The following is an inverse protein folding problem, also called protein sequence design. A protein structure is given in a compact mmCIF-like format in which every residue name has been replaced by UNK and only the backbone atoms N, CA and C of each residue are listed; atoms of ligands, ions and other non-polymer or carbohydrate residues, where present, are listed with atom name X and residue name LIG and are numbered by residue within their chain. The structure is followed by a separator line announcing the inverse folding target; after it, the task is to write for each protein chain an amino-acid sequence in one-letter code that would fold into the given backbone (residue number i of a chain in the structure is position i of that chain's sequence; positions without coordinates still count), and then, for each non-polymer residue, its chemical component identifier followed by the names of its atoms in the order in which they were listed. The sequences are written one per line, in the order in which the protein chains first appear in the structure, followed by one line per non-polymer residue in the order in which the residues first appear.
data_IF_895420688949
#
_entry.id   IF_895420688949
#
_cell.length_a   1.000
_cell.length_b   1.000
_cell.length_c   1.000
_cell.angle_alpha   90.00
_cell.angle_beta   90.00
_cell.angle_gamma   90.00
#
_symmetry.space_group_name_H-M   'P 1'
#
loop_
_entity.id
_entity.type
_entity.pdbx_description
1 polymer ?
#
# COMPACT_ATOMS: atom_id res chain seq x y z
N UNK A 1 24.58 -17.90 32.57
CA UNK A 1 24.75 -16.45 31.10
C UNK A 1 23.56 -15.72 32.70
N UNK A 2 23.73 -14.25 32.84
CA UNK A 2 22.81 -13.23 33.19
C UNK A 2 21.19 -13.58 32.38
N UNK A 3 20.02 -14.04 32.52
CA UNK A 3 19.12 -14.03 31.38
C UNK A 3 18.46 -12.57 31.14
N UNK A 4 19.14 -11.70 31.96
CA UNK A 4 18.39 -9.93 31.55
C UNK A 4 19.68 -9.65 30.48
N UNK A 5 20.61 -9.85 30.07
CA UNK A 5 21.76 -9.30 29.40
C UNK A 5 21.56 -9.74 28.04
N UNK A 6 22.05 -9.32 26.67
CA UNK A 6 22.06 -9.39 25.51
C UNK A 6 23.24 -10.05 25.17
N UNK A 7 23.40 -11.10 24.47
CA UNK A 7 24.98 -11.56 23.77
C UNK A 7 25.68 -10.88 23.28
N UNK A 8 26.93 -10.98 23.28
CA UNK A 8 27.93 -10.24 21.97
C UNK A 8 27.64 -10.17 20.90
N UNK A 9 26.96 -10.81 20.12
CA UNK A 9 26.22 -11.02 18.46
C UNK A 9 24.99 -9.87 18.15
N UNK A 10 24.29 -9.60 19.63
CA UNK A 10 23.20 -8.63 19.26
C UNK A 10 23.56 -7.15 19.99
N UNK A 11 24.93 -7.39 20.82
CA UNK A 11 25.29 -6.29 20.75
C UNK A 11 25.97 -5.68 19.46
N UNK A 12 26.93 -5.93 19.11
CA UNK A 12 27.78 -6.08 17.59
C UNK A 12 26.67 -5.32 16.81
N UNK A 13 25.48 -6.23 16.21
CA UNK A 13 24.77 -5.78 15.78
C UNK A 13 24.08 -4.35 16.08
N UNK A 14 23.29 -4.07 17.20
CA UNK A 14 23.00 -2.89 17.44
C UNK A 14 23.89 -1.76 17.66
N UNK A 15 25.39 -1.73 18.13
CA UNK A 15 26.26 -0.95 17.42
C UNK A 15 26.45 -0.59 15.69
N UNK A 16 26.17 -1.92 15.19
CA UNK A 16 26.13 -1.83 13.52
C UNK A 16 24.71 -0.66 13.13
N UNK A 17 23.81 -0.92 14.00
CA UNK A 17 22.55 -0.31 13.91
C UNK A 17 22.56 1.32 13.79
N UNK A 18 23.06 1.73 14.98
CA UNK A 18 23.46 2.90 15.69
C UNK A 18 24.62 3.64 14.68
N UNK A 19 25.89 3.52 14.30
CA UNK A 19 25.90 3.66 13.05
C UNK A 19 25.15 4.13 11.81
N UNK A 20 24.29 3.02 11.20
CA UNK A 20 23.75 3.55 10.08
C UNK A 20 23.12 4.38 10.45
N UNK A 21 22.42 4.53 11.28
CA UNK A 21 21.27 5.96 11.78
C UNK A 21 21.79 7.05 11.47
N UNK A 22 23.34 7.23 12.47
CA UNK A 22 24.07 8.25 11.94
C UNK A 22 24.04 8.76 10.24
N UNK A 23 24.62 7.67 9.62
CA UNK A 23 24.93 7.67 7.99
C UNK A 23 23.14 8.25 7.21
N UNK A 24 22.27 8.13 7.75
CA UNK A 24 20.72 8.52 7.45
C UNK A 24 20.74 10.23 7.36
N UNK A 25 21.77 10.63 8.44
CA UNK A 25 21.99 12.37 8.25
C UNK A 25 22.04 12.66 7.04
N UNK A 26 23.42 12.04 6.04
CA UNK A 26 23.82 12.56 4.84
C UNK A 26 23.25 11.87 3.60
N UNK A 27 22.47 10.80 3.80
CA UNK A 27 21.59 10.54 3.07
C UNK A 27 19.86 10.68 2.84
N UNK A 28 19.84 10.84 1.67
CA UNK A 28 18.22 10.85 1.03
C UNK A 28 17.42 9.61 1.92
N UNK A 29 16.13 10.38 2.33
CA UNK A 29 15.44 9.37 3.32
C UNK A 29 14.03 8.94 2.17
N UNK A 30 13.82 9.72 1.62
CA UNK A 30 12.47 9.26 0.71
C UNK A 30 12.73 10.01 -0.78
N UNK A 31 11.91 9.74 -2.02
CA UNK A 31 12.02 9.86 -3.37
C UNK A 31 10.90 9.70 -3.66
N UNK A 32 10.82 11.57 -4.62
CA UNK A 32 9.36 11.11 -5.05
C UNK A 32 9.81 11.36 -6.56
N UNK A 33 9.63 10.60 -7.38
CA UNK A 33 9.98 10.58 -8.91
C UNK A 33 8.25 11.14 -9.63
N UNK A 34 8.17 11.81 -10.48
CA UNK A 34 7.56 12.99 -10.96
C UNK A 34 8.19 12.60 -12.78
N UNK A 35 6.76 11.62 -13.79
CA UNK A 35 7.10 11.37 -15.09
C UNK A 35 5.82 12.08 -15.83
N UNK A 36 6.30 13.42 -16.44
CA UNK A 36 5.88 14.34 -17.43
C UNK A 36 5.95 14.19 -18.92
N UNK A 37 4.50 14.80 -19.21
CA UNK A 37 5.58 14.29 -21.06
C UNK A 37 6.51 15.75 -21.49
N UNK A 38 6.27 16.72 -20.54
CA UNK A 38 7.10 18.06 -20.83
C UNK A 38 8.54 17.83 -20.49
N UNK A 39 8.50 16.47 -19.30
CA UNK A 39 9.90 16.69 -19.15
C UNK A 39 10.53 14.94 -18.96
N UNK A 40 10.89 14.01 -20.88
CA UNK A 40 10.66 12.93 -20.67
C UNK A 40 11.91 12.43 -19.73
N UNK A 41 12.58 12.61 -19.36
CA UNK A 41 14.34 12.37 -18.72
C UNK A 41 13.40 12.12 -17.45
N UNK A 42 12.04 12.59 -16.40
CA UNK A 42 11.61 12.80 -14.88
C UNK A 42 12.63 13.78 -14.24
N UNK A 43 11.22 13.96 -13.68
CA UNK A 43 11.61 14.81 -12.41
C UNK A 43 11.82 14.44 -11.05
N UNK A 44 12.94 14.46 -9.96
CA UNK A 44 12.99 13.79 -9.00
C UNK A 44 13.06 15.18 -7.76
N UNK A 45 12.51 14.22 -7.02
CA UNK A 45 12.18 15.18 -5.35
C UNK A 45 12.79 14.24 -4.26
N UNK A 46 13.97 14.31 -3.96
CA UNK A 46 14.93 13.81 -2.67
C UNK A 46 14.41 14.78 -1.40
N UNK A 47 13.88 13.49 -0.52
CA UNK A 47 14.10 14.65 0.98
C UNK A 47 14.63 13.92 1.50
N UNK A 48 16.07 14.92 2.54
CA UNK A 48 17.06 14.43 3.59
C UNK A 48 16.47 14.58 5.16
N UNK A 49 16.72 14.46 5.55
CA UNK A 49 16.78 14.98 7.05
C UNK A 49 16.31 16.21 7.29
N UNK A 50 16.75 17.39 6.72
CA UNK A 50 17.17 18.48 7.04
C UNK A 50 17.43 19.72 5.48
N UNK A 51 16.93 18.66 4.57
CA UNK A 51 16.71 19.68 3.51
C UNK A 51 15.92 19.03 2.38
N UNK A 52 15.33 19.79 1.19
CA UNK A 52 15.04 19.14 -0.17
C UNK A 52 16.45 18.89 -1.04
N UNK A 53 16.27 18.09 -2.05
CA UNK A 53 17.55 17.99 -2.82
C UNK A 53 16.34 17.77 -4.41
N UNK A 54 17.07 17.53 -5.42
CA UNK A 54 16.74 17.06 -6.51
C UNK A 54 15.77 18.60 -7.45
N UNK A 55 15.15 17.88 -8.63
CA UNK A 55 14.78 18.90 -9.33
C UNK A 55 13.65 20.42 -8.12
N UNK A 56 13.84 20.57 -7.08
CA UNK A 56 12.80 21.33 -6.52
C UNK A 56 12.33 22.61 -7.10
N UNK A 57 13.21 23.12 -7.77
CA UNK A 57 12.90 24.41 -8.67
C UNK A 57 11.88 24.39 -9.62
N UNK A 58 11.73 23.41 -10.65
CA UNK A 58 11.60 22.91 -11.70
C UNK A 58 9.90 22.55 -11.51
N UNK A 59 9.90 21.66 -10.39
CA UNK A 59 8.74 21.32 -9.61
C UNK A 59 8.17 22.45 -9.04
N UNK A 60 8.52 23.12 -8.34
CA UNK A 60 7.63 24.77 -7.90
C UNK A 60 7.12 25.28 -8.74
N UNK A 61 8.15 25.71 -9.86
CA UNK A 61 7.21 25.98 -11.21
C UNK A 61 6.16 25.38 -12.15
N UNK A 62 5.79 24.09 -11.82
CA UNK A 62 4.85 23.05 -12.40
C UNK A 62 3.48 23.41 -11.26
N UNK A 63 4.14 23.33 -10.10
CA UNK A 63 3.14 23.80 -8.96
C UNK A 63 2.56 25.30 -8.72
N UNK A 64 3.08 25.95 -9.23
CA UNK A 64 2.47 27.54 -9.75
C UNK A 64 1.16 27.15 -10.44
N UNK A 65 1.38 26.97 -12.00
CA UNK A 65 0.38 26.65 -12.67
C UNK A 65 -0.35 25.74 -12.26
N UNK A 66 -0.81 24.59 -11.43
CA UNK A 66 -1.74 24.28 -11.25
C UNK A 66 -2.28 24.25 -9.46
N UNK A 67 -1.98 25.24 -9.04
CA UNK A 67 -2.27 25.70 -7.84
C UNK A 67 -1.81 24.82 -6.63
N UNK A 68 -0.87 24.44 -6.36
CA UNK A 68 -0.08 23.62 -5.57
C UNK A 68 0.88 24.45 -4.82
N UNK A 69 0.93 24.80 -3.41
CA UNK A 69 1.95 25.18 -2.86
C UNK A 69 3.94 25.14 -3.39
N UNK A 70 4.20 25.94 -3.64
CA UNK A 70 5.69 26.08 -3.45
C UNK A 70 6.35 25.56 -1.93
N UNK A 71 7.44 24.39 -2.29
CA UNK A 71 8.36 23.50 -1.18
C UNK A 71 9.44 24.60 -1.08
N UNK A 72 9.05 25.40 0.04
CA UNK A 72 10.11 25.28 0.54
C UNK A 72 10.69 24.95 2.18
N UNK A 73 11.96 25.01 2.28
CA UNK A 73 12.81 24.01 3.58
C UNK A 73 12.40 24.76 4.86
N UNK A 74 11.99 25.99 5.08
CA UNK A 74 11.46 27.08 5.98
C UNK A 74 10.22 26.45 6.21
N UNK A 75 9.02 25.75 5.54
CA UNK A 75 7.85 25.83 5.94
C UNK A 75 7.50 24.34 6.81
N UNK A 76 8.98 23.58 6.48
CA UNK A 76 8.81 22.44 7.38
C UNK A 76 9.49 22.28 8.91
N UNK A 77 8.84 21.88 10.00
CA UNK A 77 9.85 22.21 11.11
C UNK A 77 10.21 20.81 11.08
N UNK A 78 10.04 19.41 10.45
CA UNK A 78 10.26 18.53 10.52
C UNK A 78 11.69 18.90 10.40
N UNK A 79 12.31 19.06 9.41
CA UNK A 79 13.42 19.49 8.18
C UNK A 79 14.56 20.02 10.09
N UNK A 80 13.99 20.79 11.01
CA UNK A 80 14.44 21.01 12.36
C UNK A 80 14.61 19.77 13.03
N UNK A 81 13.58 19.06 13.09
CA UNK A 81 13.04 17.58 14.49
C UNK A 81 13.90 16.63 13.60
N UNK A 82 13.72 15.95 12.59
CA UNK A 82 14.29 15.12 11.91
C UNK A 82 15.66 14.68 12.38
N UNK A 83 16.61 15.74 12.54
CA UNK A 83 18.00 15.56 12.75
C UNK A 83 18.48 15.23 14.47
N UNK A 84 17.85 15.93 14.59
CA UNK A 84 17.43 15.48 16.51
C UNK A 84 16.94 14.05 16.80
N UNK A 85 16.00 13.34 16.05
CA UNK A 85 15.54 12.36 16.35
C UNK A 85 16.45 11.36 16.26
N UNK A 86 17.05 11.32 14.76
CA UNK A 86 17.51 10.28 14.44
C UNK A 86 19.22 10.16 15.23
N UNK A 87 19.59 11.05 15.53
CA UNK A 87 20.34 11.42 16.58
C UNK A 87 20.64 10.68 17.83
N UNK A 88 18.79 10.68 18.58
CA UNK A 88 18.77 10.76 19.68
C UNK A 88 18.17 8.82 19.60
N UNK A 89 17.70 8.39 18.36
CA UNK A 89 17.69 7.12 17.73
C UNK A 89 18.64 6.61 18.37
N UNK A 90 20.06 7.28 17.37
CA UNK A 90 21.66 6.50 17.03
C UNK A 90 22.10 6.23 18.44
N UNK A 91 21.89 7.85 19.34
CA UNK A 91 22.68 7.61 20.90
C UNK A 91 21.84 6.16 21.47
N UNK A 92 20.60 6.21 21.71
CA UNK A 92 19.99 5.16 22.24
C UNK A 92 19.73 4.01 22.06
N UNK A 93 19.92 3.45 20.79
CA UNK A 93 20.99 2.38 19.98
C UNK A 93 21.70 1.95 20.39
N UNK A 94 23.16 2.49 20.51
CA UNK A 94 24.45 2.44 21.13
C UNK A 94 24.39 2.30 22.70
N UNK A 95 23.14 3.03 23.44
CA UNK A 95 23.45 2.81 24.93
C UNK A 95 22.82 1.26 25.25
N UNK A 96 21.73 0.68 24.53
CA UNK A 96 21.54 -0.28 24.53
C UNK A 96 22.12 -1.32 24.09
N UNK A 97 23.22 -0.98 22.88
CA UNK A 97 24.17 -2.18 22.44
C UNK A 97 25.45 -2.00 24.29
N UNK A 98 25.63 -0.86 24.62
CA UNK A 98 26.36 -0.82 25.95
C UNK A 98 25.81 -1.64 26.83
N UNK A 99 24.36 -0.96 27.34
CA UNK A 99 24.18 -1.37 28.59
C UNK A 99 23.88 -3.04 28.81
N UNK A 100 23.65 -3.26 27.50
CA UNK A 100 23.01 -4.85 26.88
C UNK A 100 22.11 -5.33 27.84
N UNK A 101 20.90 -4.78 28.04
CA UNK A 101 19.79 -5.36 28.86
C UNK A 101 18.54 -5.34 28.29
N UNK A 102 17.94 -6.94 27.95
CA UNK A 102 17.08 -6.89 27.08
C UNK A 102 15.19 -5.74 27.35
N UNK A 103 15.35 -5.28 29.27
CA UNK A 103 13.98 -3.92 28.63
C UNK A 103 14.36 -3.00 28.39
N UNK A 104 16.04 -2.54 27.85
CA UNK A 104 16.45 -1.07 27.08
C UNK A 104 15.88 -1.35 25.81
N UNK A 105 16.32 -2.58 24.39
CA UNK A 105 16.14 -3.27 23.64
C UNK A 105 14.58 -3.09 23.61
N UNK A 106 13.63 -3.52 24.47
CA UNK A 106 12.28 -3.92 24.29
C UNK A 106 11.56 -1.89 23.99
N UNK A 107 12.28 -1.28 24.63
CA UNK A 107 11.94 0.14 25.40
C UNK A 107 11.81 0.62 23.89
N UNK A 108 13.29 0.92 23.74
CA UNK A 108 14.03 0.71 22.07
C UNK A 108 13.40 0.96 20.76
N UNK A 109 12.33 -0.45 21.05
CA UNK A 109 11.84 -1.18 20.03
C UNK A 109 10.72 -0.25 19.59
N UNK A 110 9.97 0.38 21.33
CA UNK A 110 8.70 0.81 20.88
C UNK A 110 8.76 1.73 20.56
N UNK A 111 9.87 2.96 20.97
CA UNK A 111 9.64 4.08 20.34
C UNK A 111 10.27 3.95 19.49
N UNK A 112 10.98 3.38 18.85
CA UNK A 112 11.49 3.50 17.31
C UNK A 112 9.70 2.89 16.48
N UNK A 113 9.15 2.22 16.72
CA UNK A 113 7.74 1.83 15.85
C UNK A 113 6.78 2.89 16.07
N UNK A 114 7.05 3.34 17.30
CA UNK A 114 6.16 4.98 17.62
C UNK A 114 6.65 6.07 16.55
N UNK A 115 7.70 6.32 16.55
CA UNK A 115 8.01 7.46 16.17
C UNK A 115 8.31 7.01 14.61
N UNK A 116 7.99 5.80 14.30
CA UNK A 116 7.64 5.58 12.41
C UNK A 116 6.65 5.30 11.73
N UNK A 117 5.72 5.45 12.74
CA UNK A 117 3.77 5.43 12.66
C UNK A 117 3.83 7.04 12.67
N UNK A 118 3.97 7.84 13.82
CA UNK A 118 3.88 8.86 13.63
C UNK A 118 4.46 9.98 12.12
N UNK A 119 5.91 9.63 12.17
CA UNK A 119 6.53 9.95 10.95
C UNK A 119 5.68 9.56 9.91
N UNK A 120 5.42 8.70 9.48
CA UNK A 120 4.04 7.88 8.23
C UNK A 120 3.30 8.92 8.62
N UNK A 121 2.28 8.97 9.21
CA UNK A 121 1.06 9.35 9.64
C UNK A 121 0.99 10.97 8.80
N UNK A 122 2.17 11.88 9.92
CA UNK A 122 2.55 13.36 9.49
C UNK A 122 2.89 13.94 7.94
N UNK A 123 3.64 12.84 7.37
CA UNK A 123 4.14 12.56 5.98
C UNK A 123 2.69 12.78 5.00
N UNK A 124 2.24 11.56 5.56
CA UNK A 124 0.71 11.33 4.48
C UNK A 124 -0.26 12.74 4.72
N UNK A 125 -0.44 13.25 6.04
CA UNK A 125 -1.18 14.40 6.26
C UNK A 125 -0.55 15.80 5.61
N UNK A 126 0.84 16.17 5.76
CA UNK A 126 1.57 16.69 4.70
C UNK A 126 1.36 16.47 3.25
N UNK A 127 1.14 15.21 2.36
CA UNK A 127 0.90 15.02 1.09
C UNK A 127 -0.74 15.27 0.99
N UNK A 128 -1.57 15.13 2.34
CA UNK A 128 -2.69 15.37 1.73
C UNK A 128 -2.94 16.72 1.50
N UNK A 129 -2.93 17.80 2.33
CA UNK A 129 -2.69 18.76 2.82
C UNK A 129 -2.23 20.03 0.96
N UNK A 130 -0.91 18.67 0.99
CA UNK A 130 -0.45 19.45 -0.38
C UNK A 130 -1.01 19.41 -1.25
N UNK A 131 -1.64 18.37 -1.47
CA UNK A 131 -2.47 17.32 -2.92
C UNK A 131 -3.58 18.72 -2.73
N UNK A 132 -4.01 18.69 -1.93
CA UNK A 132 -5.88 19.39 -1.81
C UNK A 132 -6.23 20.91 -1.44
N UNK A 133 -4.68 21.50 -0.78
CA UNK A 133 -5.55 23.31 -0.21
C UNK A 133 -4.35 23.74 -2.00
N UNK A 134 -5.28 24.17 -3.08
CA UNK A 134 -4.76 24.53 -4.25
C UNK A 134 -5.64 25.68 -4.27
N UNK A 135 -4.47 26.49 -4.53
CA UNK A 135 -5.02 27.88 -5.30
C UNK A 135 -6.04 28.38 -6.34
N UNK A 136 -6.95 28.94 -5.28
CA UNK A 136 -8.37 29.42 -6.67
C UNK A 136 -8.34 30.19 -7.37
N UNK A 137 -6.91 30.75 -7.78
CA UNK A 137 -6.25 31.88 -9.22
C UNK A 137 -5.60 30.70 -9.70
N UNK A 138 -5.30 30.21 -9.70
CA UNK A 138 -4.21 29.16 -10.38
C UNK A 138 -4.71 28.78 -12.33
N UNK A 139 -4.00 28.83 -12.86
CA UNK A 139 -3.75 28.89 -14.59
C UNK A 139 -4.42 27.70 -15.02
N UNK A 140 -4.04 26.58 -14.41
CA UNK A 140 -4.52 25.64 -14.66
C UNK A 140 -5.56 25.29 -13.60
N UNK A 141 -7.09 25.11 -14.32
CA UNK A 141 -8.06 24.45 -12.86
C UNK A 141 -8.52 23.44 -13.23
N UNK A 142 -8.89 22.30 -12.53
CA UNK A 142 -9.83 20.93 -12.74
C UNK A 142 -10.57 21.03 -12.03
N UNK A 143 -11.97 21.11 -11.74
CA UNK A 143 -13.21 21.11 -10.58
C UNK A 143 -12.46 19.78 -10.28
N UNK A 144 -13.36 19.55 -8.77
CA UNK A 144 -12.64 18.14 -8.24
C UNK A 144 -11.71 17.16 -8.25
N UNK A 145 -10.39 17.60 -8.99
CA UNK A 145 -8.99 17.14 -8.76
C UNK A 145 -8.44 17.60 -7.71
N UNK A 146 -7.63 16.36 -7.49
CA UNK A 146 -6.82 16.65 -6.09
C UNK A 146 -5.40 16.05 -6.45
N UNK A 147 -4.42 16.40 -6.42
CA UNK A 147 -2.68 16.48 -6.73
C UNK A 147 -2.10 16.10 -5.91
N UNK A 148 -2.60 14.90 -4.74
CA UNK A 148 -2.01 14.51 -3.85
C UNK A 148 -0.68 13.01 -4.29
N UNK A 149 -0.09 13.52 -3.97
CA UNK A 149 1.16 11.90 -4.41
C UNK A 149 0.92 10.35 -3.61
N UNK A 150 1.22 9.25 -4.32
CA UNK A 150 0.87 8.16 -3.14
C UNK A 150 1.68 8.45 -2.13
N UNK A 151 1.17 7.88 -1.21
CA UNK A 151 2.21 7.79 0.29
C UNK A 151 3.82 7.05 0.02
N UNK A 152 3.20 5.78 -0.86
CA UNK A 152 4.01 4.41 -1.33
C UNK A 152 3.75 3.94 -2.76
N UNK A 153 4.48 4.04 -3.54
CA UNK A 153 4.08 3.21 -4.76
C UNK A 153 3.57 4.00 -6.02
N UNK A 154 3.12 4.18 -6.94
CA UNK A 154 2.93 5.16 -8.12
C UNK A 154 1.00 5.27 -8.19
N UNK A 155 1.33 6.06 -8.60
CA UNK A 155 -0.33 7.13 -8.74
C UNK A 155 -0.11 8.24 -10.11
N UNK A 156 -0.97 7.95 -11.00
CA UNK A 156 -1.08 8.57 -12.39
C UNK A 156 -2.12 10.03 -11.66
N UNK A 157 -1.80 11.32 -11.78
CA UNK A 157 -2.31 12.52 -11.35
C UNK A 157 -2.24 13.28 -12.54
N UNK A 158 -3.20 13.19 -13.76
CA UNK A 158 -3.43 13.97 -15.03
C UNK A 158 -2.66 13.23 -16.26
N UNK A 159 -1.97 14.37 -16.31
CA UNK A 159 -1.13 13.76 -17.69
C UNK A 159 0.50 13.01 -17.23
N UNK A 160 0.59 13.51 -15.50
CA UNK A 160 2.13 13.09 -15.01
C UNK A 160 1.65 11.59 -14.11
N UNK A 161 2.50 10.93 -13.92
CA UNK A 161 2.69 10.24 -12.96
C UNK A 161 3.90 10.63 -11.82
N UNK A 162 3.31 10.25 -10.78
CA UNK A 162 4.07 10.14 -9.32
C UNK A 162 4.42 8.77 -8.65
N UNK A 163 5.75 8.70 -8.70
CA UNK A 163 6.24 7.24 -7.61
C UNK A 163 7.09 7.81 -6.21
N UNK A 164 6.52 7.31 -5.26
CA UNK A 164 7.06 7.76 -4.37
C UNK A 164 7.34 6.57 -3.11
N UNK A 165 8.45 6.58 -3.36
CA UNK A 165 9.28 4.66 -2.41
C UNK A 165 10.34 5.80 -1.56
N UNK A 166 11.10 4.94 -0.44
CA UNK A 166 11.82 5.37 0.85
C UNK A 166 13.19 5.31 -0.57
N UNK A 167 14.17 5.91 -0.42
CA UNK A 167 15.27 5.83 -0.75
C UNK A 167 16.16 5.47 0.40
N UNK A 168 17.73 5.52 -0.02
CA UNK A 168 18.82 4.88 0.64
C UNK A 168 18.48 5.14 2.19
N UNK A 169 18.44 6.30 2.86
CA UNK A 169 17.96 6.62 4.27
C UNK A 169 16.83 5.72 4.85
N UNK A 170 15.61 6.21 3.92
CA UNK A 170 14.43 5.56 4.40
C UNK A 170 14.47 3.67 4.81
N UNK A 171 15.20 3.30 3.88
CA UNK A 171 15.49 1.72 3.87
C UNK A 171 16.35 1.41 5.09
N UNK A 172 17.49 2.21 5.02
CA UNK A 172 18.52 2.00 6.32
C UNK A 172 17.04 1.83 7.50
N UNK A 173 16.19 3.05 7.90
CA UNK A 173 15.27 2.70 8.92
C UNK A 173 14.99 1.70 9.28
N UNK A 174 14.05 1.11 7.89
CA UNK A 174 13.10 -0.25 7.79
C UNK A 174 14.29 -1.57 8.24
N UNK A 175 15.38 -1.08 7.36
CA UNK A 175 16.09 -2.21 8.00
C UNK A 175 16.79 -2.29 9.42
N UNK A 176 16.71 -1.54 10.16
CA UNK A 176 17.10 -1.20 11.77
C UNK A 176 15.96 -1.45 12.30
N UNK A 177 14.92 -1.04 11.39
CA UNK A 177 13.04 -1.76 12.47
C UNK A 177 13.04 -3.36 12.34
N UNK A 178 13.34 -3.95 11.28
CA UNK A 178 13.29 -5.13 11.29
C UNK A 178 14.61 -5.84 11.81
N UNK A 179 15.71 -5.40 12.49
CA UNK A 179 16.63 -5.55 13.28
C UNK A 179 16.41 -5.50 14.44
N UNK A 180 15.77 -4.57 15.32
CA UNK A 180 15.14 -4.22 16.25
C UNK A 180 14.15 -5.15 17.09
N UNK A 181 13.24 -5.64 16.21
CA UNK A 181 12.14 -6.78 16.02
C UNK A 181 12.92 -7.63 15.85
N UNK A 182 13.55 -8.40 15.08
CA UNK A 182 13.85 -9.72 15.04
C UNK A 182 14.90 -9.80 16.70
N UNK A 183 16.06 -9.30 16.87
CA UNK A 183 16.58 -9.00 18.02
C UNK A 183 15.68 -9.20 19.37
N UNK A 184 14.50 -8.72 19.71
CA UNK A 184 13.45 -8.28 20.60
C UNK A 184 12.66 -9.93 20.71
N UNK A 185 12.31 -9.96 19.46
CA UNK A 185 11.74 -12.03 19.61
C UNK A 185 13.07 -12.94 19.75
N UNK A 186 13.95 -12.80 19.10
CA UNK A 186 14.93 -13.75 19.69
C UNK A 186 15.28 -13.41 21.26
N UNK A 187 15.64 -12.38 22.27
CA UNK A 187 15.78 -12.13 23.07
C UNK A 187 14.59 -12.80 24.05
N UNK A 188 13.10 -12.82 23.62
CA UNK A 188 12.19 -12.88 24.37
C UNK A 188 11.96 -14.64 23.91
N UNK A 189 12.24 -15.29 23.03
CA UNK A 189 12.65 -17.21 22.90
C UNK A 189 13.72 -17.22 24.01
N UNK A 190 14.81 -16.57 24.11
CA UNK A 190 15.82 -17.49 24.47
C UNK A 190 15.19 -17.22 26.32
N UNK A 191 14.61 -15.83 26.96
CA UNK A 191 14.29 -15.89 28.10
C UNK A 191 12.85 -16.92 28.17
N UNK A 192 12.26 -17.44 27.38
CA UNK A 192 11.13 -18.03 27.57
C UNK A 192 11.53 -19.61 27.91
N UNK A 193 12.46 -20.08 27.30
CA UNK A 193 13.46 -21.44 27.60
C UNK A 193 14.10 -21.47 29.05
N UNK A 194 14.95 -20.43 29.53
CA UNK A 194 15.11 -20.98 30.60
C UNK A 194 14.35 -20.39 31.87
N UNK A 195 12.97 -19.85 31.36
CA UNK A 195 11.69 -19.76 32.47
C UNK A 195 11.24 -20.75 32.59
N UNK A 196 11.31 -21.62 31.77
CA UNK A 196 10.33 -22.75 31.92
C UNK A 196 10.60 -23.80 33.04
N UNK A 197 11.79 -23.47 33.59
CA UNK A 197 12.30 -24.30 34.72
C UNK A 197 12.43 -23.17 36.05
N UNK A 198 11.54 -22.33 36.37
CA UNK A 198 11.32 -21.71 37.40
C UNK A 198 10.08 -20.88 37.22
N UNK A 199 8.50 -21.46 37.46
CA UNK A 199 7.58 -21.09 38.49
C UNK A 199 6.89 -19.69 37.53
N UNK A 200 5.97 -19.82 36.82
CA UNK A 200 4.56 -19.06 36.85
C UNK A 200 4.81 -17.66 37.57
N UNK A 201 4.54 -16.31 36.53
CA UNK A 201 4.26 -15.94 36.75
C UNK A 201 3.63 -14.71 35.52
N UNK A 202 2.39 -14.43 35.34
CA UNK A 202 1.44 -13.15 34.97
C UNK A 202 1.27 -12.90 33.50
N UNK A 203 -0.11 -13.24 33.74
CA UNK A 203 -1.03 -13.51 31.90
C UNK A 203 -1.51 -12.11 31.54
N UNK A 204 -0.54 -11.21 32.35
CA UNK A 204 -1.73 -9.59 31.87
C UNK A 204 -0.54 -8.80 30.57
N UNK A 205 0.71 -9.43 30.20
CA UNK A 205 1.27 -8.53 29.30
C UNK A 205 1.30 -9.41 27.82
N UNK A 206 0.81 -10.85 27.62
CA UNK A 206 0.81 -11.12 27.15
C UNK A 206 -0.65 -11.61 25.98
N UNK A 207 -1.53 -10.19 26.36
CA UNK A 207 -2.56 -10.38 26.02
C UNK A 207 -2.65 -9.25 25.21
N UNK A 208 -1.45 -7.82 25.52
CA UNK A 208 -1.23 -6.48 24.84
C UNK A 208 -0.79 -6.67 23.35
N UNK A 209 0.06 -7.59 23.70
CA UNK A 209 1.16 -8.15 22.43
C UNK A 209 0.65 -8.78 21.22
N UNK A 210 -0.50 -9.75 21.67
CA UNK A 210 -1.12 -10.86 20.32
C UNK A 210 -2.30 -9.40 19.57
N UNK A 211 -2.69 -8.25 20.19
CA UNK A 211 -3.76 -7.55 19.69
C UNK A 211 -3.10 -7.07 18.13
N UNK A 212 -1.81 -6.60 18.53
CA UNK A 212 -1.10 -5.53 17.58
C UNK A 212 -0.98 -6.69 16.62
N UNK A 213 -0.53 -7.99 16.35
CA UNK A 213 0.00 -8.77 15.09
C UNK A 213 -1.29 -9.12 14.28
N UNK A 214 -2.85 -9.31 14.94
CA UNK A 214 -4.05 -9.78 14.42
C UNK A 214 -4.35 -7.87 13.21
N UNK A 215 -4.14 -7.13 13.14
CA UNK A 215 -3.72 -6.21 12.38
C UNK A 215 -3.59 -6.38 11.19
N UNK A 216 -2.64 -7.28 10.63
CA UNK A 216 -1.84 -7.21 9.35
C UNK A 216 -2.36 -8.66 8.94
N UNK A 217 -3.59 -9.21 8.79
CA UNK A 217 -4.24 -10.04 7.94
C UNK A 217 -4.61 -9.68 6.35
N UNK A 218 -3.64 -9.87 5.63
CA UNK A 218 -3.81 -9.48 4.13
C UNK A 218 -5.56 -9.74 3.78
N UNK A 219 -6.39 -9.11 3.92
CA UNK A 219 -7.84 -9.39 3.73
C UNK A 219 -7.91 -9.66 2.19
N UNK A 220 -7.80 -10.44 1.56
CA UNK A 220 -8.22 -11.17 0.14
C UNK A 220 -9.51 -11.15 -0.40
N UNK A 221 -10.19 -10.72 0.79
CA UNK A 221 -11.65 -10.32 0.46
C UNK A 221 -11.93 -8.97 -1.09
N UNK A 222 -12.81 -9.27 -1.93
CA UNK A 222 -12.84 -9.14 -3.36
C UNK A 222 -13.17 -7.61 -2.30
N UNK A 223 -12.49 -6.25 -3.01
CA UNK A 223 -13.22 -4.63 -2.62
C UNK A 223 -14.46 -4.58 -3.75
N UNK A 224 -15.51 -4.25 -2.96
CA UNK A 224 -16.84 -3.67 -4.01
C UNK A 224 -16.42 -2.70 -4.72
N UNK A 225 -16.67 -2.56 -6.07
CA UNK A 225 -16.70 -2.40 -7.26
C UNK A 225 -17.62 -0.91 -6.79
N UNK A 226 -16.27 0.51 -6.90
CA UNK A 226 -17.06 1.52 -6.54
C UNK A 226 -17.25 2.64 -7.97
N UNK A 227 -18.79 1.94 -8.80
CA UNK A 227 -19.73 2.50 -9.36
C UNK A 227 -19.14 4.00 -9.84
N UNK A 228 -18.64 4.44 -11.06
CA UNK A 228 -18.68 6.41 -11.60
C UNK A 228 -17.76 6.54 -10.90
N UNK A 229 -16.16 5.65 -10.25
CA UNK A 229 -15.13 5.80 -9.54
C UNK A 229 -13.96 4.90 -10.03
N UNK A 230 -14.50 3.77 -10.24
CA UNK A 230 -13.62 2.46 -10.09
C UNK A 230 -13.34 2.42 -12.14
N UNK A 231 -12.09 2.42 -12.57
CA UNK A 231 -11.76 2.26 -13.78
C UNK A 231 -11.41 0.97 -14.01
N UNK A 232 -11.63 0.49 -15.54
CA UNK A 232 -11.54 -0.98 -16.36
C UNK A 232 -10.08 -0.96 -16.69
N UNK A 233 -9.44 -1.98 -16.30
CA UNK A 233 -8.17 -2.16 -16.22
C UNK A 233 -7.95 -2.28 -17.83
N UNK A 234 -8.59 -2.82 -18.54
CA UNK A 234 -8.93 -3.12 -20.03
C UNK A 234 -8.97 -1.89 -20.67
N UNK A 235 -10.13 -1.62 -20.75
CA UNK A 235 -10.54 -0.15 -21.99
C UNK A 235 -10.18 1.07 -21.03
N UNK A 236 -9.61 1.25 -19.79
CA UNK A 236 -9.33 2.31 -19.13
C UNK A 236 -10.88 3.56 -18.81
N UNK A 237 -12.04 2.93 -18.93
CA UNK A 237 -13.14 3.54 -18.67
C UNK A 237 -13.98 3.02 -17.42
N UNK A 238 -14.41 4.19 -17.16
CA UNK A 238 -14.93 4.10 -15.87
C UNK A 238 -16.05 2.89 -15.77
N UNK A 239 -16.20 2.28 -14.65
CA UNK A 239 -17.23 1.16 -14.59
C UNK A 239 -18.05 1.80 -13.91
N UNK A 240 -19.39 1.77 -15.20
CA UNK A 240 -20.77 2.24 -15.08
C UNK A 240 -21.75 1.60 -14.67
N UNK A 241 -21.85 0.42 -14.96
CA UNK A 241 -22.95 -0.56 -15.12
C UNK A 241 -22.64 -1.44 -13.86
N UNK A 242 -23.20 -1.70 -12.85
CA UNK A 242 -23.23 -2.38 -11.44
C UNK A 242 -23.57 -3.77 -11.47
N UNK A 243 -24.22 -4.28 -12.93
CA UNK A 243 -24.64 -5.78 -13.08
C UNK A 243 -23.55 -6.23 -13.71
N UNK A 244 -22.55 -5.95 -14.15
CA UNK A 244 -21.47 -6.91 -15.30
C UNK A 244 -20.16 -6.73 -14.60
N UNK A 245 -19.92 -5.87 -13.76
CA UNK A 245 -18.89 -5.52 -13.31
C UNK A 245 -18.08 -7.05 -12.65
N UNK A 246 -16.61 -7.04 -12.92
CA UNK A 246 -15.63 -8.59 -12.42
C UNK A 246 -14.54 -7.72 -11.95
N UNK A 247 -14.01 -8.32 -11.00
CA UNK A 247 -12.83 -8.70 -10.17
C UNK A 247 -12.33 -9.77 -10.60
N UNK A 248 -11.22 -9.89 -10.81
CA UNK A 248 -9.50 -10.68 -10.47
C UNK A 248 -8.49 -10.47 -10.09
N UNK A 249 -8.54 -11.39 -8.93
CA UNK A 249 -7.29 -11.25 -7.99
C UNK A 249 -6.31 -12.45 -8.54
N UNK A 250 -5.39 -11.91 -8.18
CA UNK A 250 -4.34 -12.83 -8.36
C UNK A 250 -2.94 -13.59 -7.48
N UNK A 251 -2.17 -14.72 -7.53
CA UNK A 251 -1.54 -14.79 -6.70
C UNK A 251 -0.84 -14.40 -5.38
N UNK A 252 -0.94 -12.81 -5.77
CA UNK A 252 -0.25 -11.66 -5.03
C UNK A 252 -1.28 -10.52 -4.54
N UNK A 253 -2.48 -11.00 -4.72
CA UNK A 253 -3.70 -10.14 -4.18
C UNK A 253 -3.56 -9.07 -4.87
N UNK A 254 -3.06 -8.81 -5.72
CA UNK A 254 -3.35 -7.60 -6.94
C UNK A 254 -4.77 -7.82 -7.34
N UNK A 255 -5.68 -6.76 -7.45
CA UNK A 255 -7.02 -6.78 -7.70
C UNK A 255 -6.94 -6.32 -9.00
N UNK A 256 -7.38 -6.97 -10.22
CA UNK A 256 -7.75 -5.76 -11.14
C UNK A 256 -9.48 -5.78 -11.39
N UNK A 257 -9.77 -4.35 -12.06
CA UNK A 257 -11.20 -4.87 -12.15
C UNK A 257 -12.06 -4.30 -13.69
N UNK A 258 -12.59 -4.79 -13.75
CA UNK A 258 -13.30 -4.46 -15.52
C UNK A 258 -14.75 -4.39 -15.44
N UNK A 259 -14.75 -3.62 -16.34
CA UNK A 259 -16.50 -2.86 -16.94
C UNK A 259 -17.50 -4.35 -17.12
N UNK A 260 -16.88 -5.28 -17.96
CA UNK A 260 -17.77 -6.50 -18.07
C UNK A 260 -17.10 -7.71 -18.29
N UNK A 261 -17.23 -8.71 -18.43
CA UNK A 261 -16.78 -10.09 -18.95
C UNK A 261 -15.82 -9.73 -20.55
N UNK A 262 -15.92 -9.11 -21.14
CA UNK A 262 -15.57 -9.09 -22.32
C UNK A 262 -14.40 -8.23 -22.15
N UNK A 263 -14.32 -7.26 -21.28
CA UNK A 263 -12.61 -6.89 -20.53
C UNK A 263 -11.91 -8.14 -20.18
N UNK A 264 -12.53 -8.28 -18.83
CA UNK A 264 -11.71 -9.82 -18.76
C UNK A 264 -11.29 -10.28 -19.80
N UNK A 265 -12.03 -11.14 -20.75
CA UNK A 265 -11.58 -12.15 -21.44
C UNK A 265 -10.41 -11.26 -22.47
N UNK A 266 -10.71 -10.35 -23.14
CA UNK A 266 -9.83 -9.35 -23.60
C UNK A 266 -8.30 -9.20 -23.15
N UNK A 267 -8.59 -9.35 -21.50
CA UNK A 267 -6.93 -8.73 -20.54
C UNK A 267 -7.01 -9.49 -20.87
N UNK A 268 -7.10 -11.39 -20.49
CA UNK A 268 -6.44 -12.47 -20.67
C UNK A 268 -6.13 -12.62 -21.66
N UNK A 269 -6.30 -12.49 -22.75
CA UNK A 269 -6.18 -13.06 -24.01
C UNK A 269 -4.66 -11.79 -24.62
N UNK A 270 -4.49 -11.37 -24.17
CA UNK A 270 -3.01 -10.53 -24.42
C UNK A 270 -2.14 -11.27 -23.69
N UNK A 271 -0.94 -11.15 -24.71
CA UNK A 271 0.36 -11.73 -24.76
C UNK A 271 1.02 -11.56 -23.21
N UNK A 272 1.47 -10.06 -22.73
CA UNK A 272 1.79 -10.18 -21.59
C UNK A 272 0.60 -9.96 -20.29
N UNK A 273 -0.32 -10.68 -20.87
CA UNK A 273 -0.65 -11.67 -19.19
C UNK A 273 -1.22 -12.79 -19.29
N UNK A 274 -0.72 -13.21 -20.19
CA UNK A 274 -1.04 -15.34 -20.50
C UNK A 274 -0.29 -15.33 -19.14
N UNK A 275 0.63 -14.74 -18.35
CA UNK A 275 1.71 -15.64 -17.54
C UNK A 275 0.80 -15.00 -16.10
N UNK A 276 -0.45 -14.62 -15.88
CA UNK A 276 -1.04 -14.18 -14.89
C UNK A 276 -1.63 -15.62 -13.57
N UNK A 277 -0.96 -15.56 -12.82
CA UNK A 277 -1.52 -16.73 -11.95
C UNK A 277 -2.65 -16.34 -11.27
N UNK A 278 -3.95 -16.31 -11.34
CA UNK A 278 -5.22 -16.71 -11.37
C UNK A 278 -5.32 -17.18 -9.79
N UNK A 279 -5.80 -16.34 -8.90
CA UNK A 279 -6.13 -16.64 -7.26
C UNK A 279 -7.53 -17.17 -7.25
N UNK A 280 -8.55 -16.13 -7.38
CA UNK A 280 -9.66 -16.06 -7.98
C UNK A 280 -10.44 -14.51 -8.80
N UNK A 281 -11.57 -15.16 -9.10
CA UNK A 281 -12.34 -14.29 -9.83
C UNK A 281 -13.36 -13.99 -9.32
N UNK A 282 -14.48 -12.99 -9.52
CA UNK A 282 -15.40 -12.35 -8.92
C UNK A 282 -16.57 -11.58 -9.73
N UNK A 283 -17.67 -11.92 -10.25
CA UNK A 283 -18.91 -11.25 -10.84
C UNK A 283 -19.39 -10.42 -9.68
N UNK A 284 -19.81 -9.54 -10.38
CA UNK A 284 -21.55 -8.81 -9.88
C UNK A 284 -22.46 -9.95 -9.94
N UNK A 285 -23.30 -9.64 -9.09
CA UNK A 285 -24.51 -10.77 -9.23
C UNK A 285 -25.51 -9.83 -9.98
N UNK A 286 -26.39 -9.98 -11.15
CA UNK A 286 -27.16 -9.47 -12.23
C UNK A 286 -28.22 -8.72 -11.56
N UNK A 287 -28.42 -9.69 -10.74
CA UNK A 287 -30.18 -8.88 -9.99
C UNK A 287 -30.05 -9.03 -8.70
N UNK A 288 -30.91 -8.16 -7.88
CA UNK A 288 -30.34 -7.81 -6.51
C UNK A 288 -29.68 -6.64 -6.33
N UNK A 289 -28.58 -6.84 -4.94
CA UNK A 289 -27.79 -6.24 -4.51
C UNK A 289 -26.57 -6.15 -5.45
N UNK A 290 -26.37 -6.21 -6.26
CA UNK A 290 -25.12 -6.42 -7.34
C UNK A 290 -23.76 -7.02 -5.92
N UNK A 291 -24.04 -7.74 -5.48
CA UNK A 291 -22.68 -8.18 -4.42
C UNK A 291 -21.94 -9.15 -5.40
N UNK A 292 -20.67 -8.97 -5.15
CA UNK A 292 -19.87 -9.97 -5.69
C UNK A 292 -19.75 -11.45 -5.05
N UNK A 293 -19.88 -12.34 -6.27
CA UNK A 293 -20.03 -13.58 -5.92
C UNK A 293 -18.50 -14.73 -6.86
N UNK A 294 -18.50 -15.11 -6.08
CA UNK A 294 -16.90 -15.82 -6.71
C UNK A 294 -17.25 -16.85 -7.79
N UNK A 295 -16.28 -16.42 -8.83
CA UNK A 295 -17.03 -17.69 -10.21
C UNK A 295 -17.28 -19.06 -10.16
N UNK A 296 -17.22 -19.78 -9.08
CA UNK A 296 -16.80 -21.05 -9.01
C UNK A 296 -18.06 -21.31 -8.13
N UNK A 297 -18.80 -20.25 -7.75
CA UNK A 297 -19.92 -20.14 -7.19
C UNK A 297 -21.08 -19.55 -8.00
N UNK A 298 -21.08 -19.40 -8.82
CA UNK A 298 -21.76 -18.05 -9.56
C UNK A 298 -22.34 -19.21 -10.85
N UNK A 299 -23.64 -18.86 -10.59
CA UNK A 299 -24.21 -19.59 -12.27
C UNK A 299 -24.08 -18.35 -13.28
N UNK A 300 -23.32 -18.75 -14.01
CA UNK A 300 -23.08 -18.14 -15.59
C UNK A 300 -23.79 -17.96 -16.46
N UNK A 301 -24.68 -17.11 -16.90
CA UNK A 301 -25.53 -17.33 -18.03
C UNK A 301 -24.99 -16.04 -19.38
N UNK A 302 -25.53 -17.24 -20.42
CA UNK A 302 -24.74 -16.08 -21.62
C UNK A 302 -26.38 -16.17 -22.77
N UNK A 303 -26.38 -14.54 -23.37
CA UNK A 303 -28.07 -14.70 -23.85
C UNK A 303 -27.70 -13.92 -24.84
N UNK A 304 -28.13 -13.59 -26.22
CA UNK A 304 -27.98 -12.15 -27.02
C UNK A 304 -28.40 -11.01 -26.68
N UNK A 305 -29.61 -11.45 -25.08
CA UNK A 305 -30.04 -10.05 -25.07
C UNK A 305 -29.57 -9.53 -23.83
N UNK A 306 -28.72 -10.20 -23.54
CA UNK A 306 -27.51 -9.37 -22.15
C UNK A 306 -26.72 -8.62 -23.03
N UNK A 307 -26.33 -7.15 -22.53
CA UNK A 307 -25.60 -6.13 -23.32
C UNK A 307 -24.77 -5.26 -22.30
N UNK A 308 -23.84 -6.06 -21.92
CA UNK A 308 -22.85 -5.44 -20.96
C UNK A 308 -22.09 -4.04 -21.67
N UNK A 309 -21.41 -3.42 -20.90
CA UNK A 309 -20.73 -2.06 -20.89
C UNK A 309 -20.20 -1.71 -22.59
N UNK A 310 -19.75 -3.24 -22.31
CA UNK A 310 -18.21 -3.40 -23.69
C UNK A 310 -18.88 -4.40 -24.69
N UNK A 311 -20.33 -4.45 -24.76
CA UNK A 311 -21.15 -5.57 -25.34
C UNK A 311 -20.90 -7.00 -24.94
N UNK A 312 -20.47 -7.03 -23.52
CA UNK A 312 -20.39 -8.67 -23.35
C UNK A 312 -21.69 -9.36 -23.23
N UNK A 313 -22.06 -10.26 -23.87
CA UNK A 313 -23.39 -11.33 -23.07
C UNK A 313 -23.38 -12.22 -21.87
N UNK A 314 -23.02 -12.15 -21.13
CA UNK A 314 -22.24 -12.54 -20.01
C UNK A 314 -22.75 -12.15 -18.72
N UNK A 315 -23.58 -12.79 -18.12
CA UNK A 315 -24.39 -12.17 -16.76
C UNK A 315 -24.20 -13.38 -15.49
N UNK A 316 -23.67 -13.22 -14.71
CA UNK A 316 -23.57 -13.86 -13.21
C UNK A 316 -25.09 -13.94 -12.28
N UNK A 317 -25.61 -15.07 -11.73
CA UNK A 317 -25.81 -14.95 -10.52
C UNK A 317 -25.76 -15.60 -9.58
N UNK A 318 -26.10 -15.27 -8.11
CA UNK A 318 -25.56 -16.14 -7.18
C UNK A 318 -26.50 -17.15 -7.00
N UNK A 319 -27.97 -17.04 -7.15
CA UNK A 319 -28.52 -17.95 -7.04
C UNK A 319 -29.12 -18.90 -8.50
N UNK A 320 -28.86 -20.53 -8.68
CA UNK A 320 -29.06 -20.84 -9.65
C UNK A 320 -30.63 -20.81 -10.54
N UNK A 321 -31.56 -20.94 -9.12
CA UNK A 321 -32.83 -20.89 -10.24
C UNK A 321 -33.51 -19.15 -10.69
N UNK A 322 -32.42 -17.95 -10.24
CA UNK A 322 -32.70 -16.71 -10.99
C UNK A 322 -31.97 -16.78 -12.25
N UNK A 323 -31.18 -17.61 -12.61
CA UNK A 323 -30.62 -17.59 -13.95
C UNK A 323 -31.32 -18.70 -14.63
N UNK A 324 -31.54 -19.78 -14.43
CA UNK A 324 -32.87 -20.69 -14.91
C UNK A 324 -34.12 -20.02 -14.79
N UNK A 325 -34.18 -19.01 -14.50
CA UNK A 325 -35.49 -18.26 -14.92
C UNK A 325 -35.34 -17.26 -15.84
N UNK A 326 -34.06 -16.93 -15.66
CA UNK A 326 -33.46 -15.56 -16.61
C UNK A 326 -33.52 -16.11 -18.07
N UNK A 327 -33.16 -17.94 -18.46
CA UNK A 327 -32.65 -18.39 -19.32
C UNK A 327 -34.05 -18.54 -20.14
N UNK A 328 -35.14 -18.78 -18.98
CA UNK A 328 -36.50 -19.41 -19.58
C UNK A 328 -37.11 -17.81 -20.23
N UNK A 329 -37.27 -16.84 -20.13
CA UNK A 329 -37.71 -15.76 -20.58
C UNK A 329 -36.57 -14.66 -21.50
N UNK A 330 -35.32 -15.23 -21.21
CA UNK A 330 -34.43 -14.28 -22.08
C UNK A 330 -33.90 -15.38 -23.47
N UNK A 331 -34.05 -16.66 -23.59
CA UNK A 331 -33.24 -17.81 -24.25
C UNK A 331 -32.03 -17.52 -24.42
N UNK A 332 -31.50 -17.91 -23.13
CA UNK A 332 -30.04 -18.37 -22.99
C UNK A 332 -29.49 -19.27 -22.50
N UNK A 333 -28.27 -19.75 -22.39
CA UNK A 333 -27.44 -20.99 -21.67
C UNK A 333 -26.86 -21.18 -21.01
N UNK A 334 -26.49 -21.69 -19.51
CA UNK A 334 -25.76 -21.53 -18.67
C UNK A 334 -24.23 -22.50 -19.39
N UNK A 335 -23.14 -21.55 -19.13
CA UNK A 335 -21.79 -21.93 -19.11
C UNK A 335 -20.66 -21.91 -18.09
N UNK A 336 -19.57 -22.70 -18.29
CA UNK A 336 -18.70 -22.76 -16.82
C UNK A 336 -17.70 -21.82 -17.02
N UNK A 337 -16.71 -21.29 -15.98
CA UNK A 337 -15.91 -20.25 -15.88
C UNK A 337 -14.70 -20.80 -17.21
N UNK A 338 -14.54 -21.70 -17.69
CA UNK A 338 -13.78 -22.45 -18.63
C UNK A 338 -14.34 -21.65 -20.00
N UNK A 339 -15.68 -21.93 -20.55
CA UNK A 339 -16.12 -22.13 -21.61
C UNK A 339 -16.19 -20.34 -21.75
N UNK A 340 -15.89 -19.43 -20.90
CA UNK A 340 -16.27 -17.76 -20.47
C UNK A 340 -14.40 -17.37 -21.01
N UNK A 341 -13.57 -18.21 -20.52
CA UNK A 341 -12.05 -17.94 -20.14
C UNK A 341 -11.53 -18.08 -22.02
N UNK A 342 -11.91 -19.15 -22.22
CA UNK A 342 -11.69 -19.70 -23.72
C UNK A 342 -11.83 -19.06 -25.00
#
# INVERSE_FOLDING_TARGET
MNPSKLNISSRVILFICALLLILVLYVPMWRIELNAPQYPEGLGLTIYANKLGGDVAIINGLNHYIGMKTLHEKDFVEFIALPYCIVFFSIFTMLAALIARKNILYTLLVFFILFGVIAMADFWHWEYNYGHDLNPDAAIKVPGMSYQPPLIGYKQLLNFGAYSIPDIGGWIFIFVGITLLALSIWAFKNYSIVKTYKKTINQNVLGWMFLITSAFSCNTAPSIIKIGKDACVFCKMTVSDNRYGVVLVNDKGKKYIFDDTQCLTSFLHKLENRNINISAIYFTNYVGSHLLVNANEASIVTSAKLHGPMNGTFAAFTVKDSALNYISINSGKLVTLKELIQ
#
